data_IF_219098730785
#
_entry.id   IF_219098730785
#
_cell.length_a   1.000
_cell.length_b   1.000
_cell.length_c   1.000
_cell.angle_alpha   90.00
_cell.angle_beta   90.00
_cell.angle_gamma   90.00
#
_symmetry.space_group_name_H-M   'P 1'
#
loop_
_entity.id
_entity.type
_entity.pdbx_description
1 polymer ?
#
# COMPACT_ATOMS: atom_id res chain seq x y z
N UNK A 1 20.21 -14.14 14.04
CA UNK A 1 20.97 -12.85 13.07
C UNK A 1 22.20 -13.44 12.06
N UNK A 2 22.62 -14.70 12.48
CA UNK A 2 23.73 -15.35 11.47
C UNK A 2 23.57 -15.27 10.48
N UNK A 3 22.49 -15.31 9.80
CA UNK A 3 21.66 -15.13 8.27
C UNK A 3 21.53 -14.19 7.82
N UNK A 4 21.91 -13.04 8.43
CA UNK A 4 21.35 -11.69 7.88
C UNK A 4 22.51 -11.36 7.35
N UNK A 5 22.59 -10.70 5.77
CA UNK A 5 23.85 -9.97 5.27
C UNK A 5 24.02 -8.47 5.57
N UNK A 6 23.12 -7.68 6.30
CA UNK A 6 23.27 -6.40 6.95
C UNK A 6 24.13 -6.83 8.27
N UNK A 7 25.27 -6.23 8.50
CA UNK A 7 26.21 -6.14 10.15
C UNK A 7 24.95 -5.84 10.75
N UNK A 8 24.56 -6.69 12.05
CA UNK A 8 24.51 -6.40 13.08
C UNK A 8 24.85 -6.34 14.66
N UNK A 9 24.87 -5.33 15.29
CA UNK A 9 25.67 -5.79 16.68
C UNK A 9 24.26 -5.78 17.93
N UNK A 10 24.05 -6.57 18.73
CA UNK A 10 23.32 -6.66 19.84
C UNK A 10 23.99 -6.57 21.09
N UNK A 11 23.26 -6.01 22.47
CA UNK A 11 24.23 -5.72 23.59
C UNK A 11 23.23 -6.42 24.65
N UNK A 12 24.02 -6.31 25.59
CA UNK A 12 23.35 -7.28 26.92
C UNK A 12 21.79 -6.48 27.42
N UNK A 13 21.13 -7.29 27.82
CA UNK A 13 20.19 -7.05 28.39
C UNK A 13 20.27 -5.88 29.79
N UNK A 14 19.63 -4.57 29.46
CA UNK A 14 19.51 -3.38 30.32
C UNK A 14 18.85 -3.58 31.49
N UNK A 15 19.25 -2.67 32.76
CA UNK A 15 18.65 -2.87 34.24
C UNK A 15 17.07 -2.87 34.10
N UNK A 16 16.67 -2.20 33.08
CA UNK A 16 15.59 -1.88 32.39
C UNK A 16 14.72 -2.77 31.75
N UNK A 17 15.29 -4.26 31.49
CA UNK A 17 14.87 -4.79 30.53
C UNK A 17 15.06 -5.01 28.95
N UNK A 18 15.76 -3.79 28.68
CA UNK A 18 15.71 -3.69 27.23
C UNK A 18 16.87 -4.00 26.79
N UNK A 19 16.74 -4.89 25.24
CA UNK A 19 17.72 -5.10 24.48
C UNK A 19 18.25 -4.08 23.47
N UNK A 20 19.18 -3.46 23.95
CA UNK A 20 19.76 -2.23 22.84
C UNK A 20 20.74 -3.51 21.39
N UNK A 21 20.00 -3.16 20.31
CA UNK A 21 20.73 -3.20 18.86
C UNK A 21 20.63 -2.26 17.93
N UNK A 22 21.90 -2.38 16.91
CA UNK A 22 22.32 -2.03 15.85
C UNK A 22 22.21 -2.15 14.55
N UNK A 23 21.47 -2.49 13.47
CA UNK A 23 21.36 -3.18 12.30
C UNK A 23 22.19 -1.78 11.69
N UNK A 24 22.95 -2.53 10.26
CA UNK A 24 23.43 -1.49 9.14
C UNK A 24 22.40 -1.18 7.94
N UNK A 25 22.14 -0.13 8.20
CA UNK A 25 21.19 0.45 6.79
C UNK A 25 21.68 0.05 5.68
N UNK A 26 21.39 -0.43 4.56
CA UNK A 26 21.99 -1.09 3.67
C UNK A 26 21.20 -0.11 1.86
N UNK A 27 19.66 -0.10 2.43
CA UNK A 27 18.97 0.74 1.67
C UNK A 27 17.85 0.88 2.20
N UNK A 28 16.92 2.00 1.73
CA UNK A 28 15.52 2.46 2.56
C UNK A 28 14.85 1.48 3.08
N UNK A 29 14.08 1.39 4.02
CA UNK A 29 13.27 0.40 4.82
C UNK A 29 12.30 0.34 4.08
N UNK A 30 11.51 -0.72 3.98
CA UNK A 30 10.14 -0.83 3.22
C UNK A 30 8.70 0.18 3.45
N UNK A 31 8.78 0.73 4.74
CA UNK A 31 8.42 1.63 5.38
C UNK A 31 8.91 3.01 4.29
N UNK A 32 10.13 3.40 4.44
CA UNK A 32 10.05 4.25 3.41
C UNK A 32 9.99 4.35 2.33
N UNK A 33 10.11 2.86 1.56
CA UNK A 33 9.99 2.67 -0.42
C UNK A 33 8.27 2.91 -0.04
N UNK A 34 7.67 2.33 0.73
CA UNK A 34 6.08 2.34 0.41
C UNK A 34 5.53 3.54 0.26
N UNK A 35 5.85 4.44 1.62
CA UNK A 35 5.00 5.38 2.10
C UNK A 35 5.68 7.12 1.47
N UNK A 36 5.38 8.30 1.36
CA UNK A 36 5.74 9.47 1.43
C UNK A 36 5.42 9.93 2.28
N UNK A 37 5.89 11.17 2.62
CA UNK A 37 5.62 12.55 3.64
C UNK A 37 4.21 13.24 3.05
N UNK A 38 3.42 13.08 4.45
CA UNK A 38 2.42 13.62 4.51
C UNK A 38 1.56 14.69 4.39
N UNK A 39 1.57 15.17 3.67
CA UNK A 39 1.23 16.63 3.21
C UNK A 39 0.44 17.74 3.84
N UNK A 40 -1.15 16.67 4.63
CA UNK A 40 -1.82 17.28 5.54
C UNK A 40 -1.30 17.42 6.98
N UNK A 41 -0.46 16.90 7.40
CA UNK A 41 -0.11 17.20 8.61
C UNK A 41 1.54 17.70 8.33
N UNK A 42 2.02 18.54 7.44
CA UNK A 42 3.21 18.85 7.39
C UNK A 42 4.70 17.90 7.70
N UNK A 43 4.78 16.96 7.48
CA UNK A 43 5.34 15.51 7.55
C UNK A 43 5.30 15.03 8.97
N UNK A 44 4.51 15.36 10.31
CA UNK A 44 4.45 14.45 11.36
C UNK A 44 4.08 13.38 10.95
N UNK A 45 3.64 12.38 9.55
CA UNK A 45 2.99 11.47 9.76
C UNK A 45 3.18 11.12 7.92
N UNK A 46 3.46 9.94 7.50
CA UNK A 46 3.61 9.28 6.10
C UNK A 46 1.85 8.79 5.65
N UNK A 47 2.19 8.70 4.69
CA UNK A 47 0.75 7.83 3.58
C UNK A 47 1.06 7.13 2.41
N UNK A 48 0.96 6.28 2.81
CA UNK A 48 1.31 5.12 1.44
C UNK A 48 1.23 6.21 0.25
N UNK A 49 2.29 5.44 -1.17
CA UNK A 49 2.12 6.07 -2.29
C UNK A 49 1.07 5.84 -3.51
N UNK A 50 0.77 6.46 -4.21
CA UNK A 50 -0.51 6.10 -4.91
C UNK A 50 -0.20 4.51 -5.67
N UNK A 51 1.05 3.94 -6.03
CA UNK A 51 1.34 3.32 -6.39
C UNK A 51 1.27 1.61 -5.43
N UNK A 52 1.26 2.12 -4.18
CA UNK A 52 1.15 1.46 -3.18
C UNK A 52 -0.59 0.76 -2.41
N UNK A 53 -1.18 2.23 -2.83
CA UNK A 53 -2.73 1.98 -3.02
C UNK A 53 -3.28 1.30 -3.88
N UNK A 54 -2.69 1.72 -5.20
CA UNK A 54 -3.37 0.08 -6.45
C UNK A 54 -2.85 -1.32 -6.20
N UNK A 55 -1.67 -1.31 -5.50
CA UNK A 55 -1.26 -2.55 -5.05
C UNK A 55 -2.63 -3.15 -3.79
N UNK A 56 -2.73 -2.22 -3.26
CA UNK A 56 -3.95 -2.39 -1.96
C UNK A 56 -5.00 -3.05 -2.23
N UNK A 57 -5.28 -1.98 -3.53
CA UNK A 57 -6.80 -2.46 -3.74
C UNK A 57 -7.27 -3.63 -4.65
N UNK A 58 -5.41 -3.63 -5.64
CA UNK A 58 -5.97 -5.39 -6.55
C UNK A 58 -6.06 -6.38 -5.56
N UNK A 59 -5.11 -6.30 -4.07
CA UNK A 59 -5.09 -7.11 -3.17
C UNK A 59 -6.10 -7.74 -2.86
N UNK A 60 -7.18 -6.27 -2.71
CA UNK A 60 -8.70 -6.32 -2.18
C UNK A 60 -10.06 -6.95 -2.73
N UNK A 61 -9.34 -6.63 -4.24
CA UNK A 61 -10.40 -7.27 -5.08
C UNK A 61 -10.30 -8.69 -5.21
N UNK A 62 -8.74 -9.08 -5.26
CA UNK A 62 -8.70 -10.85 -5.17
C UNK A 62 -9.01 -11.67 -4.12
N UNK A 63 -9.24 -11.04 -3.07
CA UNK A 63 -9.28 -11.38 -1.87
C UNK A 63 -11.27 -11.26 -1.56
N UNK A 64 -12.06 -10.53 -1.98
CA UNK A 64 -13.18 -10.12 -2.50
C UNK A 64 -14.20 -11.48 -3.26
N UNK A 65 -12.79 -11.82 -4.56
CA UNK A 65 -13.43 -12.71 -5.79
C UNK A 65 -13.69 -14.17 -4.83
N UNK A 66 -15.00 -13.78 -4.67
CA UNK A 66 -15.71 -15.03 -4.32
C UNK A 66 -17.13 -14.95 -3.78
N UNK A 67 -17.53 -13.57 -3.74
CA UNK A 67 -18.98 -12.86 -4.09
C UNK A 67 -20.32 -13.50 -4.62
N UNK A 68 -20.91 -13.37 -4.84
CA UNK A 68 -22.06 -13.14 -5.44
C UNK A 68 -22.64 -11.87 -6.56
N UNK A 69 -21.83 -10.52 -5.95
CA UNK A 69 -21.92 -9.87 -6.63
C UNK A 69 -21.43 -9.16 -7.94
N UNK A 70 -21.80 -8.97 -8.71
CA UNK A 70 -21.16 -9.15 -10.11
C UNK A 70 -20.55 -7.65 -10.46
N UNK A 71 -20.85 -6.54 -10.39
CA UNK A 71 -20.47 -5.48 -10.19
C UNK A 71 -19.39 -4.80 -8.98
N UNK A 72 -18.65 -4.02 -8.84
CA UNK A 72 -17.85 -3.59 -7.79
C UNK A 72 -17.32 -1.74 -8.50
N UNK A 73 -17.90 -1.02 -7.97
CA UNK A 73 -16.86 0.81 -7.97
C UNK A 73 -15.92 0.78 -6.76
N UNK A 74 -14.81 0.60 -7.71
CA UNK A 74 -13.86 1.18 -6.85
C UNK A 74 -13.81 2.87 -6.95
N UNK A 75 -13.80 3.10 -5.43
CA UNK A 75 -13.75 4.88 -5.17
C UNK A 75 -11.84 4.88 -4.44
N UNK A 76 -11.53 5.82 -5.11
CA UNK A 76 -10.18 5.99 -4.80
C UNK A 76 -10.02 7.83 -4.91
N UNK A 77 -8.61 8.55 -4.27
CA UNK A 77 -8.57 9.65 -4.39
C UNK A 77 -7.64 9.97 -5.70
N UNK A 78 -8.51 10.68 -6.58
CA UNK A 78 -7.80 11.31 -7.78
C UNK A 78 -6.19 10.79 -8.20
N UNK A 79 -5.23 11.37 -7.49
CA UNK A 79 -3.78 11.14 -7.31
C UNK A 79 -3.58 9.56 -7.67
N UNK A 80 -4.39 8.98 -6.95
CA UNK A 80 -3.89 6.97 -7.09
C UNK A 80 -5.05 6.61 -8.37
N UNK A 81 -6.30 6.93 -9.01
CA UNK A 81 -6.41 6.91 -10.37
C UNK A 81 -5.84 7.54 -11.22
N UNK A 82 -5.17 8.38 -11.14
CA UNK A 82 -3.72 8.84 -12.52
C UNK A 82 -3.02 7.97 -12.31
N UNK A 83 -2.08 7.46 -11.57
CA UNK A 83 -1.41 6.69 -11.07
C UNK A 83 -1.82 5.09 -11.97
N UNK A 84 -3.13 5.19 -11.81
CA UNK A 84 -3.35 3.74 -12.46
C UNK A 84 -3.62 3.90 -13.77
N UNK A 85 -3.99 4.86 -14.68
CA UNK A 85 -4.08 5.24 -15.67
C UNK A 85 -2.79 5.24 -16.65
N UNK A 86 -1.62 6.04 -15.75
CA UNK A 86 -0.48 6.15 -16.24
C UNK A 86 0.24 5.08 -16.82
N UNK A 87 0.61 4.26 -14.97
CA UNK A 87 1.16 3.32 -15.03
C UNK A 87 0.76 1.81 -15.10
N UNK A 88 -0.50 1.70 -15.54
CA UNK A 88 -1.31 0.35 -15.48
C UNK A 88 -2.42 0.39 -16.57
N UNK A 89 -2.27 0.98 -17.67
CA UNK A 89 -3.44 0.71 -18.79
C UNK A 89 -4.43 -0.17 -18.81
N UNK A 90 -3.99 -1.49 -18.38
CA UNK A 90 -4.92 -3.20 -18.64
C UNK A 90 -5.01 -3.32 -17.01
N UNK A 91 -5.05 -2.06 -16.06
CA UNK A 91 -5.20 -2.97 -15.06
C UNK A 91 -6.67 -3.29 -14.41
N UNK A 92 -7.32 -2.85 -14.99
CA UNK A 92 -9.17 -3.23 -14.96
C UNK A 92 -9.57 -4.14 -15.08
N UNK A 93 -9.19 -4.30 -16.66
CA UNK A 93 -9.07 -5.62 -17.45
C UNK A 93 -8.54 -6.70 -17.21
N UNK A 94 -7.39 -6.51 -16.60
CA UNK A 94 -6.57 -7.63 -16.20
C UNK A 94 -7.35 -8.49 -14.88
N UNK A 95 -7.47 -7.33 -13.81
CA UNK A 95 -8.65 -7.68 -13.02
C UNK A 95 -9.64 -8.30 -12.82
N UNK A 96 -10.52 -8.04 -13.39
CA UNK A 96 -11.61 -8.40 -14.16
C UNK A 96 -11.60 -9.45 -14.44
N UNK A 97 -11.06 -9.87 -15.76
CA UNK A 97 -10.54 -11.54 -15.75
C UNK A 97 -10.24 -12.34 -15.01
N UNK A 98 -9.45 -11.54 -13.94
CA UNK A 98 -8.98 -12.64 -12.67
C UNK A 98 -9.54 -12.50 -11.95
N UNK A 99 -11.24 -11.63 -11.41
CA UNK A 99 -12.14 -11.91 -10.44
C UNK A 99 -13.22 -12.16 -10.58
N UNK A 100 -13.52 -12.16 -12.08
CA UNK A 100 -15.24 -12.40 -12.74
C UNK A 100 -15.96 -11.23 -12.32
N UNK A 101 -15.20 -9.86 -12.15
CA UNK A 101 -16.65 -8.91 -11.74
C UNK A 101 -15.95 -7.94 -12.76
N UNK A 102 -17.03 -7.34 -13.00
CA UNK A 102 -17.30 -6.04 -13.65
C UNK A 102 -16.76 -4.79 -12.64
N UNK A 103 -15.79 -4.19 -13.26
CA UNK A 103 -15.09 -3.18 -12.48
C UNK A 103 -15.31 -1.64 -12.66
N UNK A 104 -16.08 -0.85 -12.39
CA UNK A 104 -15.90 0.83 -12.48
C UNK A 104 -14.86 1.32 -11.26
N UNK A 105 -13.75 1.90 -12.03
CA UNK A 105 -13.12 3.13 -11.29
C UNK A 105 -14.01 4.15 -11.11
N UNK A 106 -13.93 5.07 -9.93
CA UNK A 106 -14.18 6.12 -9.74
C UNK A 106 -12.98 7.35 -8.91
N UNK A 107 -12.81 8.40 -8.93
CA UNK A 107 -11.77 9.05 -8.49
C UNK A 107 -13.17 10.17 -7.56
N UNK A 108 -12.53 10.34 -6.22
CA UNK A 108 -13.57 10.41 -4.78
C UNK A 108 -11.92 11.65 -4.42
N UNK A 109 -12.52 13.08 -4.70
CA UNK A 109 -11.34 14.20 -4.09
C UNK A 109 -11.83 14.17 -2.97
N UNK A 110 -12.66 13.93 -1.89
CA UNK A 110 -12.59 13.86 -0.65
C UNK A 110 -12.34 12.67 0.01
N UNK A 111 -11.73 11.61 -0.40
CA UNK A 111 -11.16 11.01 -0.07
C UNK A 111 -9.81 11.21 0.47
N UNK A 112 -9.25 10.54 1.13
CA UNK A 112 -7.24 10.47 1.68
C UNK A 112 -6.93 10.04 0.49
N UNK A 113 -6.20 10.01 0.39
CA UNK A 113 -4.74 9.37 -0.80
C UNK A 113 -4.49 7.90 -0.43
N UNK A 114 -4.77 7.65 0.59
CA UNK A 114 -4.16 6.37 1.25
C UNK A 114 -5.50 5.62 1.55
N UNK A 115 -6.25 6.13 1.28
CA UNK A 115 -7.84 5.38 1.40
C UNK A 115 -8.33 4.84 0.17
N UNK A 116 -8.90 3.34 -0.18
CA UNK A 116 -9.96 3.62 -1.11
C UNK A 116 -11.23 2.51 -0.20
N UNK A 117 -12.23 2.42 -1.64
CA UNK A 117 -13.58 1.67 -1.22
C UNK A 117 -13.95 1.28 -1.91
N UNK A 118 -14.59 -0.06 -2.17
CA UNK A 118 -15.20 -1.01 -2.85
C UNK A 118 -16.43 -1.06 -2.17
N UNK A 119 -17.40 -0.44 -3.24
CA UNK A 119 -19.01 -0.48 -3.00
C UNK A 119 -19.49 -1.47 -4.46
N UNK A 120 -20.46 -2.43 -3.91
CA UNK A 120 -21.18 -3.39 -4.53
C UNK A 120 -22.28 -3.09 -4.88
#
# INVERSE_FOLDING_TARGET
LGRDRARTKAFEVSELGLVEMTRQRVRPSLYQSLTHTCEHCRGTGRIYTPRTVVRRVERSLLRAGAGEERSVVIRVHPEVALEILESESDFLRRLSGKTGLELDLRDDPLLREDEFRLLS
#
